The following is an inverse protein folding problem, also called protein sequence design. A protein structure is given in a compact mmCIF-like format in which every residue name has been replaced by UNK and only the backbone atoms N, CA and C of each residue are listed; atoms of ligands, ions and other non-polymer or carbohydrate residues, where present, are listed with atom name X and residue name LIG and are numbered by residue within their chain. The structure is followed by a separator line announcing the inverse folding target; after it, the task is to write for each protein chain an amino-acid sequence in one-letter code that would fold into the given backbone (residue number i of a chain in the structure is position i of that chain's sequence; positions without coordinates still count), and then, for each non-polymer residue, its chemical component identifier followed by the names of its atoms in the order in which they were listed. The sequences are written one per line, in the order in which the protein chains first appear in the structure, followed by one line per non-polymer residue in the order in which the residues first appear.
data_IF_652498571690
#
_entry.id   IF_652498571690
#
_cell.length_a   1.000
_cell.length_b   1.000
_cell.length_c   1.000
_cell.angle_alpha   90.00
_cell.angle_beta   90.00
_cell.angle_gamma   90.00
#
_symmetry.space_group_name_H-M   'P 1'
#
loop_
_entity.id
_entity.type
_entity.pdbx_description
1 polymer ?
#
# COMPACT_ATOMS: atom_id res chain seq x y z
N UNK A 1 25.82 -16.73 -2.71
CA UNK A 1 24.63 -16.04 -2.59
C UNK A 1 24.56 -15.58 -3.84
N UNK A 2 23.98 -15.59 -4.66
CA UNK A 2 23.46 -15.16 -6.13
C UNK A 2 22.89 -13.56 -6.61
N UNK A 3 23.41 -12.55 -7.00
CA UNK A 3 22.53 -11.59 -6.36
C UNK A 3 23.62 -10.32 -6.51
N UNK A 4 22.72 -9.31 -6.60
CA UNK A 4 23.23 -8.05 -6.78
C UNK A 4 23.44 -7.06 -5.26
N UNK A 5 24.33 -6.38 -4.76
CA UNK A 5 24.38 -5.87 -3.61
C UNK A 5 24.47 -4.27 -4.01
N UNK A 6 23.48 -3.62 -3.86
CA UNK A 6 23.95 -2.37 -4.08
C UNK A 6 24.23 -1.15 -2.41
N UNK A 7 25.32 -0.86 -2.70
CA UNK A 7 25.84 0.23 -1.58
C UNK A 7 25.22 1.10 -1.03
N UNK A 8 25.02 1.85 -2.45
CA UNK A 8 23.97 3.20 -2.27
C UNK A 8 22.75 3.13 -3.03
N UNK A 9 21.57 2.70 -2.23
CA UNK A 9 20.48 3.06 -2.30
C UNK A 9 19.54 4.15 -1.75
N UNK A 10 18.61 5.19 -2.32
CA UNK A 10 17.79 6.06 -1.61
C UNK A 10 15.86 6.20 -1.69
N UNK A 11 15.35 6.16 -0.85
CA UNK A 11 13.85 5.95 -1.47
C UNK A 11 13.73 7.75 -0.32
N UNK A 12 12.90 8.00 -1.04
CA UNK A 12 12.01 9.06 -0.42
C UNK A 12 11.42 9.13 0.86
N UNK A 13 11.42 10.14 2.01
CA UNK A 13 11.21 10.11 2.92
C UNK A 13 10.24 9.68 3.66
N UNK A 14 8.97 9.39 3.00
CA UNK A 14 7.54 8.53 3.46
C UNK A 14 6.99 7.87 2.67
N UNK A 15 6.40 6.83 2.77
CA UNK A 15 5.90 5.33 2.71
C UNK A 15 5.36 5.62 1.63
N UNK A 16 4.20 6.29 1.15
CA UNK A 16 3.16 6.20 -0.22
C UNK A 16 3.98 6.70 -2.18
N UNK A 17 4.99 7.83 -1.62
CA UNK A 17 6.21 8.43 -2.48
C UNK A 17 6.96 7.20 -3.04
N UNK A 18 7.92 7.00 -1.93
CA UNK A 18 8.98 5.41 -1.61
C UNK A 18 8.37 4.35 -2.59
N UNK A 19 7.17 3.95 -2.18
CA UNK A 19 6.47 2.65 -2.54
C UNK A 19 6.22 2.70 -3.91
N UNK A 20 5.34 3.95 -4.72
CA UNK A 20 4.56 4.42 -6.02
C UNK A 20 6.33 4.48 -7.07
N UNK A 21 7.22 5.44 -6.40
CA UNK A 21 8.57 4.64 -6.92
C UNK A 21 8.88 3.77 -7.93
N UNK A 22 8.86 2.93 -6.37
CA UNK A 22 9.88 1.63 -6.52
C UNK A 22 8.96 0.60 -7.50
N UNK A 23 7.50 0.87 -7.67
CA UNK A 23 6.72 -0.31 -8.32
C UNK A 23 6.84 0.32 -9.54
N UNK A 24 6.61 1.96 -10.07
CA UNK A 24 7.04 2.59 -11.45
C UNK A 24 8.03 3.08 -11.97
N UNK A 25 9.35 3.06 -11.25
CA UNK A 25 10.43 3.42 -11.85
C UNK A 25 10.32 4.94 -11.67
N UNK A 26 9.36 5.51 -10.92
CA UNK A 26 9.34 6.93 -11.41
C UNK A 26 9.67 7.55 -10.24
N UNK A 27 10.85 8.38 -9.95
CA UNK A 27 10.64 9.74 -8.95
C UNK A 27 9.56 10.36 -8.45
N UNK A 28 9.71 10.84 -7.32
CA UNK A 28 8.85 11.43 -6.86
C UNK A 28 8.52 12.35 -7.68
N UNK A 29 9.45 13.63 -8.03
CA UNK A 29 9.19 15.02 -8.66
C UNK A 29 8.10 14.21 -9.91
N UNK A 30 8.48 13.38 -10.55
CA UNK A 30 7.54 12.84 -11.76
C UNK A 30 6.02 12.56 -11.38
N UNK A 31 5.84 11.54 -10.45
CA UNK A 31 5.06 10.82 -10.08
C UNK A 31 3.92 11.83 -9.58
N UNK A 32 4.50 12.85 -8.76
CA UNK A 32 3.88 14.08 -7.89
C UNK A 32 2.71 13.67 -6.92
N UNK A 33 3.29 11.85 -6.37
CA UNK A 33 2.63 11.74 -4.84
C UNK A 33 3.45 12.54 -3.79
N UNK A 34 3.55 13.45 -3.11
CA UNK A 34 4.45 13.98 -2.11
C UNK A 34 4.63 13.58 -1.10
N UNK A 35 3.24 12.91 -0.03
CA UNK A 35 3.26 12.29 1.34
C UNK A 35 2.64 11.41 0.94
N UNK A 36 2.16 10.76 2.17
CA UNK A 36 1.33 9.19 2.37
C UNK A 36 -0.15 9.62 1.82
N UNK A 37 -0.16 8.66 1.44
CA UNK A 37 -1.75 8.63 0.97
C UNK A 37 -2.96 8.65 2.10
N UNK A 38 -3.61 9.01 2.15
CA UNK A 38 -4.96 9.52 3.52
C UNK A 38 -5.92 7.86 3.15
N UNK A 39 -6.46 7.29 4.24
CA UNK A 39 -7.34 6.09 3.91
C UNK A 39 -9.31 6.89 2.85
N UNK A 40 -8.88 7.73 3.06
CA UNK A 40 -10.29 8.63 2.82
C UNK A 40 -9.47 9.29 1.42
N UNK A 41 -10.47 9.04 -0.08
CA UNK A 41 -10.19 10.11 -1.25
C UNK A 41 -10.28 10.74 -1.22
N UNK A 42 -9.78 11.32 -1.78
CA UNK A 42 -9.15 12.98 -1.59
C UNK A 42 -8.94 13.87 -1.05
N UNK A 43 -8.53 13.27 0.25
CA UNK A 43 -8.28 13.68 1.53
C UNK A 43 -6.25 14.07 1.81
N UNK A 44 -6.40 15.10 1.32
CA UNK A 44 -4.78 15.65 1.55
C UNK A 44 -4.13 15.50 2.84
N UNK A 45 -2.66 15.07 2.77
CA UNK A 45 -1.99 14.97 4.00
C UNK A 45 -0.98 15.70 4.11
N UNK A 46 -0.52 17.05 3.18
CA UNK A 46 0.31 17.24 2.63
C UNK A 46 0.30 18.79 3.78
N UNK A 47 1.38 18.81 4.31
CA UNK A 47 1.43 20.01 5.77
C UNK A 47 0.45 21.66 4.88
N UNK A 48 -0.27 21.94 5.25
CA UNK A 48 -1.33 23.86 5.47
C UNK A 48 -0.89 24.00 6.79
N UNK A 49 -0.82 25.62 6.35
CA UNK A 49 -0.77 26.73 7.11
C UNK A 49 -1.42 27.75 6.91
N UNK A 50 -1.42 29.20 7.51
CA UNK A 50 -2.12 30.51 7.39
C UNK A 50 -1.65 30.82 6.04
N UNK A 51 -0.01 30.47 5.67
CA UNK A 51 0.58 31.56 4.53
C UNK A 51 1.05 30.01 3.45
N UNK A 52 0.88 28.96 3.81
CA UNK A 52 0.79 27.89 2.23
C UNK A 52 -0.28 27.21 2.28
N UNK A 53 -0.66 26.58 1.32
CA UNK A 53 -1.93 25.25 0.88
C UNK A 53 -1.00 24.28 0.49
N UNK A 54 -1.84 23.74 1.01
CA UNK A 54 -1.02 22.45 0.55
C UNK A 54 -0.96 21.58 -0.51
N UNK A 55 -0.47 21.34 -1.05
CA UNK A 55 -0.09 20.54 -2.57
C UNK A 55 -1.18 19.78 -3.42
N UNK A 56 -2.18 19.63 -4.52
CA UNK A 56 -3.41 18.60 -4.26
C UNK A 56 -3.20 18.09 -5.63
N UNK A 57 -1.48 17.76 -6.02
CA UNK A 57 -1.54 16.83 -6.84
C UNK A 57 -1.90 15.44 -6.87
N UNK A 58 -0.61 14.38 -6.81
CA UNK A 58 -1.57 12.84 -6.65
C UNK A 58 -2.00 12.47 -5.43
N UNK A 59 -2.62 12.89 -4.66
CA UNK A 59 -2.92 12.78 -3.57
C UNK A 59 -4.14 11.34 -3.19
N UNK A 60 -4.52 10.95 -4.80
CA UNK A 60 -4.82 9.34 -4.72
C UNK A 60 -3.86 8.37 -4.61
N UNK A 61 -3.01 9.11 -4.93
CA UNK A 61 -1.90 7.82 -5.36
C UNK A 61 -1.66 7.31 -6.66
N UNK A 62 -1.31 5.75 -6.55
CA UNK A 62 -1.06 5.26 -8.07
C UNK A 62 -2.42 4.09 -8.28
N UNK A 63 -2.78 4.36 -9.83
CA UNK A 63 -3.73 3.96 -11.05
C UNK A 63 -3.05 3.28 -11.82
N UNK A 64 -3.74 1.77 -11.87
CA UNK A 64 -3.70 1.59 -13.63
C UNK A 64 -4.08 1.91 -14.87
N UNK A 65 -5.16 2.94 -14.61
CA UNK A 65 -6.16 3.46 -15.10
C UNK A 65 -6.02 4.81 -15.47
N UNK A 66 -5.81 5.35 -16.98
CA UNK A 66 -5.64 6.34 -17.23
C UNK A 66 -6.97 7.49 -16.84
N UNK A 67 -6.65 8.62 -16.66
CA UNK A 67 -8.15 9.27 -16.65
C UNK A 67 -8.44 9.46 -14.98
N UNK A 68 -7.93 8.71 -14.04
CA UNK A 68 -8.59 8.68 -12.53
C UNK A 68 -7.82 9.84 -11.55
N UNK A 69 -8.53 10.75 -11.06
CA UNK A 69 -8.55 12.13 -10.46
C UNK A 69 -7.84 11.77 -9.27
N UNK A 70 -6.34 12.93 -9.38
CA UNK A 70 -5.45 13.43 -8.72
C UNK A 70 -4.81 12.00 -8.69
N UNK A 71 -4.32 11.22 -8.85
CA UNK A 71 -3.75 9.94 -9.25
C UNK A 71 -2.80 9.59 -10.47
N UNK A 72 -1.16 9.04 -9.88
CA UNK A 72 -0.48 9.24 -10.87
C UNK A 72 -1.11 7.77 -11.88
N UNK A 73 -0.97 7.76 -13.00
CA UNK A 73 -1.08 6.82 -14.33
C UNK A 73 0.22 5.69 -14.38
N UNK A 74 -0.12 4.64 -14.08
CA UNK A 74 1.27 4.01 -14.52
C UNK A 74 1.29 2.34 -14.54
N UNK A 75 1.83 1.58 -15.35
CA UNK A 75 1.39 -0.04 -15.40
C UNK A 75 3.02 -0.43 -13.72
N UNK A 76 2.36 -0.92 -12.82
CA UNK A 76 2.73 -1.59 -11.57
C UNK A 76 3.32 -2.66 -12.12
N UNK A 77 5.34 -2.91 -11.23
CA UNK A 77 5.76 -3.32 -11.59
C UNK A 77 5.35 -4.81 -11.61
N UNK A 78 4.54 -5.33 -10.64
CA UNK A 78 3.89 -6.80 -10.40
C UNK A 78 3.31 -6.88 -11.73
N UNK A 79 2.15 -6.06 -12.66
CA UNK A 79 1.50 -6.00 -13.33
C UNK A 79 2.72 -6.37 -14.63
N UNK A 80 3.57 -6.13 -14.93
CA UNK A 80 5.24 -6.36 -16.06
C UNK A 80 5.40 -8.03 -15.50
N UNK A 81 5.63 -8.34 -14.18
CA UNK A 81 6.33 -9.22 -14.07
C UNK A 81 4.97 -10.90 -14.13
N UNK A 82 3.73 -10.11 -14.02
CA UNK A 82 2.40 -11.13 -14.25
C UNK A 82 2.47 -11.37 -15.46
N UNK A 83 2.76 -10.29 -16.53
CA UNK A 83 2.68 -10.39 -18.05
C UNK A 83 3.54 -10.79 -18.61
N UNK A 84 4.65 -10.96 -17.94
CA UNK A 84 6.60 -11.99 -18.34
C UNK A 84 5.79 -13.77 -17.77
N UNK A 85 4.93 -13.97 -16.78
CA UNK A 85 4.60 -15.66 -16.65
C UNK A 85 4.97 -15.52 -15.19
N UNK A 86 5.50 -14.41 -14.64
CA UNK A 86 5.42 -14.75 -12.65
C UNK A 86 3.96 -15.00 -12.28
N UNK A 87 4.32 -15.51 -11.14
CA UNK A 87 3.47 -15.80 -10.19
C UNK A 87 3.92 -14.82 -9.23
N UNK A 88 2.55 -13.79 -8.72
CA UNK A 88 3.06 -12.42 -8.23
C UNK A 88 2.01 -12.26 -6.71
N UNK A 89 2.66 -12.24 -5.83
CA UNK A 89 2.09 -12.32 -4.77
C UNK A 89 2.10 -11.54 -3.45
N UNK A 90 1.56 -10.36 -2.90
CA UNK A 90 1.54 -9.52 -2.08
C UNK A 90 1.26 -10.12 -0.60
N UNK A 91 1.48 -9.68 0.52
CA UNK A 91 2.02 -9.79 1.79
C UNK A 91 2.37 -8.41 2.95
N UNK A 92 1.33 -8.54 3.32
CA UNK A 92 1.36 -7.29 4.15
C UNK A 92 0.49 -5.77 4.21
N UNK A 93 1.76 -4.80 4.22
CA UNK A 93 1.13 -3.12 3.77
C UNK A 93 1.37 -2.81 2.22
N UNK A 94 0.14 -2.26 1.94
CA UNK A 94 -0.24 -2.27 0.76
C UNK A 94 0.42 -0.15 0.39
N UNK A 95 -0.94 -0.01 0.31
CA UNK A 95 -0.76 1.63 0.76
C UNK A 95 -0.17 2.70 -0.77
N UNK A 96 -0.83 1.97 -1.78
CA UNK A 96 -0.57 2.26 -2.71
C UNK A 96 -1.51 4.10 -2.99
N UNK A 97 -2.63 3.73 -2.71
CA UNK A 97 -3.92 4.45 -2.68
C UNK A 97 -4.76 4.53 -1.82
N UNK A 98 -5.76 5.52 -1.41
CA UNK A 98 -7.07 6.01 -0.84
C UNK A 98 -8.21 4.27 -1.16
N UNK A 99 -8.80 4.39 0.25
CA UNK A 99 -9.99 3.09 -0.13
C UNK A 99 -11.09 3.70 -1.07
N UNK A 100 -11.23 2.82 -1.80
CA UNK A 100 -12.47 3.26 -3.16
C UNK A 100 -11.19 3.96 -4.59
N UNK A 101 -10.26 3.66 -4.66
CA UNK A 101 -9.45 3.39 -6.33
C UNK A 101 -9.08 2.66 -6.36
N UNK A 102 -8.21 2.76 -7.20
CA UNK A 102 -7.54 1.66 -8.06
C UNK A 102 -6.36 0.53 -7.16
N UNK A 103 -5.48 2.03 -6.60
CA UNK A 103 -4.43 1.59 -5.54
C UNK A 103 -4.20 1.18 -4.56
N UNK A 104 -5.65 0.91 -3.97
CA UNK A 104 -6.29 0.39 -2.44
C UNK A 104 -6.02 -1.15 -2.57
N UNK A 105 -6.13 -1.39 -3.77
CA UNK A 105 -6.29 -2.97 -3.97
C UNK A 105 -5.62 -3.87 -5.30
N UNK A 106 -4.49 -3.85 -4.31
CA UNK A 106 -2.94 -5.00 -5.00
C UNK A 106 -3.64 -6.13 -6.09
N UNK A 107 -4.85 -6.51 -6.57
CA UNK A 107 -5.03 -6.89 -7.29
C UNK A 107 -4.93 -6.28 -8.93
N UNK A 108 -5.56 -5.18 -8.53
CA UNK A 108 -5.64 -3.95 -9.73
C UNK A 108 -4.14 -3.85 -9.92
N UNK A 109 -3.29 -3.83 -9.27
CA UNK A 109 -1.63 -3.47 -9.63
C UNK A 109 -1.42 -4.86 -9.99
N UNK A 110 -1.33 -5.81 -10.37
CA UNK A 110 -1.16 -6.96 -11.37
C UNK A 110 -0.74 -7.96 -10.42
N UNK A 111 -1.25 -8.08 -8.92
CA UNK A 111 -0.73 -8.91 -7.96
C UNK A 111 -1.99 -10.40 -7.64
N UNK A 112 -1.44 -11.58 -8.09
CA UNK A 112 -2.92 -12.54 -8.11
C UNK A 112 -2.73 -13.19 -6.85
N UNK A 113 -2.26 -12.56 -5.89
CA UNK A 113 -2.57 -13.36 -4.81
C UNK A 113 -2.15 -12.08 -3.32
N UNK A 114 -3.25 -11.54 -2.88
CA UNK A 114 -3.18 -10.65 -1.63
C UNK A 114 -3.43 -10.78 -0.58
N UNK A 115 -2.63 -10.91 0.74
CA UNK A 115 -2.79 -11.00 1.88
C UNK A 115 -2.69 -9.60 2.19
N UNK A 116 -3.75 -9.23 3.30
CA UNK A 116 -3.78 -8.30 4.00
C UNK A 116 -3.24 -7.18 3.44
N UNK A 117 -3.26 -6.61 2.19
CA UNK A 117 -2.57 -5.79 1.76
C UNK A 117 -3.97 -4.56 1.28
N UNK A 118 -4.08 -3.56 1.88
CA UNK A 118 -5.48 -2.35 1.36
C UNK A 118 -4.95 -1.03 1.64
N UNK A 119 -5.10 0.10 1.58
CA UNK A 119 -5.45 1.48 1.79
C UNK A 119 -4.47 2.06 2.99
N UNK A 120 -4.41 1.55 4.13
CA UNK A 120 -4.11 1.64 5.18
C UNK A 120 -2.71 1.79 5.14
N UNK A 121 -1.59 3.00 5.89
CA UNK A 121 -0.38 3.14 5.44
C UNK A 121 0.17 2.30 7.64
N UNK A 122 -0.73 1.73 8.22
CA UNK A 122 -0.42 1.30 9.56
C UNK A 122 -1.04 0.10 9.79
N UNK A 123 -1.40 -0.59 10.48
CA UNK A 123 -2.51 -1.34 11.41
C UNK A 123 -2.82 -0.82 12.33
N UNK A 124 -4.44 -0.71 12.40
CA UNK A 124 -4.72 -0.99 14.11
C UNK A 124 -4.37 -1.35 15.19
N UNK A 125 -3.92 -2.61 15.24
CA UNK A 125 -3.18 -3.44 15.87
C UNK A 125 -2.20 -4.81 15.21
N UNK A 126 -1.58 -5.10 15.87
CA UNK A 126 -0.33 -5.91 15.67
C UNK A 126 -0.49 -7.47 16.43
N UNK A 127 -1.99 -7.78 16.88
CA UNK A 127 -2.18 -8.51 17.96
C UNK A 127 -3.14 -9.69 17.06
N UNK A 128 -3.07 -10.88 17.21
CA UNK A 128 -4.17 -11.28 17.15
C UNK A 128 -5.31 -11.70 17.91
N UNK A 129 -4.70 -11.87 19.39
CA UNK A 129 -5.80 -11.14 20.55
C UNK A 129 -6.88 -9.68 20.48
N UNK A 130 -6.36 -9.23 19.97
CA UNK A 130 -7.14 -7.83 19.59
C UNK A 130 -7.23 -8.14 17.46
N UNK A 131 -7.68 -9.10 17.63
CA UNK A 131 -8.13 -9.15 15.92
C UNK A 131 -7.56 -8.37 14.71
N UNK A 132 -6.12 -7.58 15.32
CA UNK A 132 -5.60 -6.58 14.09
C UNK A 132 -6.20 -5.71 14.16
N UNK A 133 -7.24 -5.65 15.08
CA UNK A 133 -7.98 -4.73 15.15
C UNK A 133 -9.58 -4.60 14.29
N UNK A 134 -9.72 -5.40 13.73
CA UNK A 134 -11.40 -5.86 13.60
C UNK A 134 -12.10 -6.50 14.92
N UNK A 135 -12.85 -5.30 15.53
CA UNK A 135 -13.52 -5.56 16.42
C UNK A 135 -15.09 -5.53 15.91
N UNK A 136 -15.51 -7.28 15.93
CA UNK A 136 -17.46 -6.94 16.01
C UNK A 136 -17.88 -5.89 15.68
N UNK A 137 -18.67 -5.44 14.87
CA UNK A 137 -19.57 -4.22 14.91
C UNK A 137 -18.61 -2.56 14.68
N UNK A 138 -17.15 -2.90 14.95
CA UNK A 138 -16.22 -1.26 14.55
C UNK A 138 -15.08 -1.74 13.74
N UNK A 139 -15.32 -2.33 12.53
CA UNK A 139 -14.21 -2.10 11.89
C UNK A 139 -13.60 -0.86 11.55
N UNK A 140 -12.45 -0.86 11.95
CA UNK A 140 -11.45 1.16 11.32
C UNK A 140 -11.06 0.62 9.86
N UNK A 141 -10.67 1.96 9.74
CA UNK A 141 -9.84 1.87 8.47
C UNK A 141 -8.71 1.44 8.46
N UNK A 142 -8.05 1.30 9.77
CA UNK A 142 -6.49 0.51 9.67
C UNK A 142 -7.06 -1.13 10.35
N UNK A 143 -8.10 -1.53 10.44
CA UNK A 143 -7.96 -2.86 10.35
C UNK A 143 -7.48 -3.70 9.40
N UNK A 144 -6.88 -4.86 10.02
CA UNK A 144 -5.92 -5.59 8.98
C UNK A 144 -6.83 -6.66 8.34
N UNK A 145 -7.37 -7.04 7.33
CA UNK A 145 -8.21 -8.02 6.85
C UNK A 145 -7.90 -9.14 6.56
N UNK A 146 -8.08 -10.35 6.24
CA UNK A 146 -7.77 -11.97 5.45
C UNK A 146 -7.19 -12.85 6.92
N UNK A 147 -7.20 -12.39 8.10
CA UNK A 147 -6.74 -12.84 9.00
C UNK A 147 -7.45 -13.72 10.17
N UNK A 148 -8.34 -13.62 9.72
CA UNK A 148 -9.69 -14.28 10.74
C UNK A 148 -9.37 -15.74 11.80
N UNK A 149 -7.99 -16.48 10.80
CA UNK A 149 -7.87 -17.63 11.64
C UNK A 149 -7.14 -17.38 12.73
N UNK A 150 -6.28 -16.21 12.96
CA UNK A 150 -5.48 -15.92 14.48
C UNK A 150 -5.94 -15.05 15.14
N UNK A 151 -7.22 -15.07 14.73
CA UNK A 151 -8.28 -13.89 15.97
C UNK A 151 -8.01 -14.62 17.35
N UNK A 152 -8.14 -13.96 17.98
CA UNK A 152 -8.18 -14.22 19.79
C UNK A 152 -6.85 -15.09 20.26
N UNK A 153 -5.93 -14.77 19.47
CA UNK A 153 -4.56 -16.10 19.65
C UNK A 153 -3.52 -14.79 20.07
N UNK A 154 -2.57 -15.45 20.16
CA UNK A 154 -0.90 -15.33 20.78
C UNK A 154 -0.41 -14.45 19.08
N UNK A 155 -0.79 -14.49 18.28
CA UNK A 155 0.30 -14.58 16.87
C UNK A 155 0.49 -12.85 16.81
N UNK A 156 1.77 -12.87 16.42
CA UNK A 156 1.63 -11.29 16.45
C UNK A 156 1.81 -11.36 14.92
N UNK A 157 1.54 -9.73 14.10
CA UNK A 157 1.01 -9.97 12.54
C UNK A 157 2.12 -10.18 11.26
N UNK A 158 3.13 -10.04 11.60
CA UNK A 158 4.25 -10.77 11.09
C UNK A 158 4.23 -12.22 11.07
N UNK A 159 4.24 -12.89 12.22
CA UNK A 159 4.26 -14.46 11.91
C UNK A 159 2.85 -14.82 11.04
N UNK A 160 1.36 -13.94 11.75
CA UNK A 160 0.23 -14.57 10.27
C UNK A 160 0.69 -14.00 9.24
N UNK A 161 0.63 -13.36 8.39
CA UNK A 161 1.39 -12.89 7.34
C UNK A 161 2.58 -13.94 6.73
N UNK A 162 3.09 -14.33 7.70
CA UNK A 162 4.75 -15.40 6.85
C UNK A 162 3.59 -16.47 7.14
N UNK A 163 2.58 -17.04 7.97
CA UNK A 163 2.33 -18.27 7.51
C UNK A 163 1.01 -18.36 6.38
N UNK A 164 0.42 -17.31 6.20
CA UNK A 164 -0.23 -17.49 5.01
C UNK A 164 0.64 -17.18 3.54
N UNK A 165 1.43 -16.81 3.65
CA UNK A 165 2.33 -16.48 2.62
C UNK A 165 3.13 -17.70 2.13
N UNK A 166 3.05 -18.71 2.66
CA UNK A 166 3.75 -20.02 2.84
C UNK A 166 2.69 -21.47 2.78
N UNK A 167 1.41 -21.10 2.26
CA UNK A 167 0.05 -21.68 2.30
C UNK A 167 -0.01 -21.85 0.79
#
# INVERSE_FOLDING_TARGET
KEGMKFTNAYATPVCTPSRISLFTGMNAAHHKVTNWTSTRKNNNTDYADDQMSSAEWNINGLSPSAGSTKAVYATALPQLLKDAGYFTIHAGKAHWGPMGTAGANPYNLGFMVNISGHAAGHPQSYLGKENFGNTVGKITEHAVPDLEEYYGTDTFLTEALTLEAIK
#
